data_IF_082625713334
#
_entry.id   IF_082625713334
#
_cell.length_a   1.000
_cell.length_b   1.000
_cell.length_c   1.000
_cell.angle_alpha   90.00
_cell.angle_beta   90.00
_cell.angle_gamma   90.00
#
_symmetry.space_group_name_H-M   'P 1'
#
loop_
_entity.id
_entity.type
_entity.pdbx_description
1 polymer ?
#
# COMPACT_ATOMS: atom_id res chain seq x y z
N UNK A 1 16.44 -10.37 16.68
CA UNK A 1 16.29 -9.02 16.18
C UNK A 1 14.67 -8.82 16.09
N UNK A 2 13.50 -8.51 17.08
CA UNK A 2 12.38 -8.63 16.63
C UNK A 2 12.17 -8.09 15.07
N UNK A 3 11.35 -9.16 14.16
CA UNK A 3 11.26 -8.39 12.97
C UNK A 3 9.76 -7.38 12.58
N UNK A 4 9.09 -7.93 14.10
CA UNK A 4 8.04 -7.09 14.22
C UNK A 4 8.40 -5.34 14.18
N UNK A 5 8.52 -4.60 12.79
CA UNK A 5 8.35 -3.18 12.49
C UNK A 5 7.20 -2.62 12.87
N UNK A 6 6.94 -2.68 14.35
CA UNK A 6 6.12 -1.66 15.29
C UNK A 6 6.06 -0.69 14.44
N UNK A 7 7.11 0.16 13.77
CA UNK A 7 6.80 1.87 13.12
C UNK A 7 5.57 1.49 12.09
N UNK A 8 5.57 0.40 11.44
CA UNK A 8 5.13 0.42 10.04
C UNK A 8 3.48 -0.16 10.44
N UNK A 9 3.13 -0.77 11.06
CA UNK A 9 1.86 -0.74 11.98
C UNK A 9 0.53 0.26 12.25
N UNK A 10 1.93 0.86 13.38
CA UNK A 10 1.25 1.95 13.70
C UNK A 10 1.07 3.60 12.60
N UNK A 11 1.72 3.26 11.55
CA UNK A 11 2.06 4.02 10.73
C UNK A 11 0.47 3.99 10.09
N UNK A 12 0.28 2.99 9.65
CA UNK A 12 -1.15 2.07 9.27
C UNK A 12 -1.95 2.60 9.74
N UNK A 13 -2.41 2.43 11.25
CA UNK A 13 -3.45 2.21 11.76
C UNK A 13 -3.80 4.14 11.56
N UNK A 14 -2.89 4.55 11.73
CA UNK A 14 -2.99 6.08 11.51
C UNK A 14 -3.40 6.72 10.55
N UNK A 15 -3.09 5.91 9.69
CA UNK A 15 -3.37 6.30 8.08
C UNK A 15 -4.98 5.84 7.91
N UNK A 16 -5.05 4.82 8.58
CA UNK A 16 -6.73 4.23 8.03
C UNK A 16 -7.89 5.11 8.76
N UNK A 17 -7.04 5.83 9.93
CA UNK A 17 -7.89 7.09 10.62
C UNK A 17 -8.20 8.20 9.81
N UNK A 18 -7.44 8.58 8.46
CA UNK A 18 -7.23 9.51 7.65
C UNK A 18 -8.56 9.12 6.32
N UNK A 19 -8.81 8.00 6.24
CA UNK A 19 -9.77 7.59 5.35
C UNK A 19 -11.33 8.45 5.97
N UNK A 20 -11.64 8.73 4.49
CA UNK A 20 -13.32 9.01 4.21
C UNK A 20 -13.35 10.50 5.50
N UNK A 21 -12.14 10.99 5.27
CA UNK A 21 -12.84 12.47 6.30
C UNK A 21 -13.04 13.31 4.61
N UNK A 22 -12.36 13.29 3.57
CA UNK A 22 -12.80 13.47 2.47
C UNK A 22 -12.45 13.68 1.31
N UNK A 23 -12.56 13.37 0.00
CA UNK A 23 -11.73 12.98 -1.33
C UNK A 23 -10.72 13.87 -1.57
N UNK A 24 -10.48 15.20 -0.73
CA UNK A 24 -8.94 15.56 -0.99
C UNK A 24 -7.85 14.76 -0.02
N UNK A 25 -8.62 14.48 1.55
CA UNK A 25 -7.44 13.49 2.29
C UNK A 25 -7.28 11.95 1.22
N UNK A 26 -9.09 11.90 1.26
CA UNK A 26 -8.17 10.17 0.56
C UNK A 26 -7.18 10.40 -0.79
N UNK A 27 -7.53 11.53 -1.78
CA UNK A 27 -6.46 11.76 -2.56
C UNK A 27 -4.74 11.89 -1.68
N UNK A 28 -4.45 12.30 -1.16
CA UNK A 28 -3.41 12.59 -0.47
C UNK A 28 -2.75 11.75 0.28
N UNK A 29 -3.87 10.90 0.71
CA UNK A 29 -3.41 9.61 1.56
C UNK A 29 -3.12 8.89 0.41
N UNK A 30 -3.25 8.66 -0.63
CA UNK A 30 -3.20 7.59 -1.81
C UNK A 30 -1.33 8.12 -2.03
N UNK A 31 -1.34 9.09 -2.65
CA UNK A 31 0.40 9.65 -2.77
C UNK A 31 1.13 9.40 -1.45
N UNK A 32 0.94 9.84 -0.57
CA UNK A 32 1.40 8.83 0.66
C UNK A 32 2.13 7.56 0.78
N UNK A 33 0.96 6.82 0.44
CA UNK A 33 0.94 5.31 0.42
C UNK A 33 2.13 5.15 -0.70
N UNK A 34 1.62 5.62 -1.70
CA UNK A 34 2.26 5.25 -3.09
C UNK A 34 3.79 5.78 -3.00
N UNK A 35 4.14 7.12 -1.96
CA UNK A 35 5.49 7.32 -2.04
C UNK A 35 6.34 6.28 -0.96
N UNK A 36 5.62 6.15 -0.07
CA UNK A 36 6.12 5.01 0.62
C UNK A 36 6.16 3.28 -0.13
N UNK A 37 5.43 2.89 -1.68
CA UNK A 37 5.93 2.20 -2.14
C UNK A 37 6.85 2.36 -3.30
N UNK A 38 7.39 3.53 -3.50
CA UNK A 38 8.53 3.77 -4.32
C UNK A 38 9.57 3.69 -3.84
N UNK A 39 9.97 4.48 -2.50
CA UNK A 39 11.19 3.95 -1.50
C UNK A 39 11.07 2.55 -0.81
N UNK A 40 10.24 2.12 -1.29
CA UNK A 40 10.56 0.61 -0.49
C UNK A 40 11.48 -0.30 -1.24
N UNK A 41 12.23 -0.58 -0.42
CA UNK A 41 13.33 -1.60 -0.89
C UNK A 41 12.98 -3.31 -0.31
N UNK A 42 12.66 -4.03 -1.18
CA UNK A 42 12.76 -5.50 -1.26
C UNK A 42 13.07 -6.31 -0.35
N UNK A 43 13.61 -6.74 0.74
CA UNK A 43 13.99 -7.46 1.57
C UNK A 43 13.63 -8.81 1.50
N UNK A 44 14.28 -10.20 2.17
CA UNK A 44 13.70 -11.08 2.39
C UNK A 44 12.70 -11.76 2.60
N UNK A 45 12.14 -10.76 4.07
CA UNK A 45 10.91 -10.93 4.79
C UNK A 45 9.66 -9.86 4.72
N UNK A 46 8.72 -9.77 3.80
CA UNK A 46 7.86 -8.62 4.14
C UNK A 46 7.27 -8.19 5.56
N UNK A 47 7.48 -6.69 5.54
CA UNK A 47 7.33 -5.96 6.30
C UNK A 47 6.04 -6.54 7.41
N UNK A 48 5.77 -6.46 8.71
CA UNK A 48 4.71 -6.85 9.82
C UNK A 48 3.42 -5.71 9.23
N UNK A 49 2.54 -6.27 8.80
CA UNK A 49 0.68 -5.20 8.50
C UNK A 49 1.58 -4.77 7.04
N UNK A 50 2.45 -4.48 5.74
CA UNK A 50 2.43 -4.56 4.67
C UNK A 50 1.22 -4.89 3.94
N UNK A 51 0.81 -6.06 4.25
CA UNK A 51 -0.53 -6.49 3.52
C UNK A 51 -1.76 -5.13 3.23
N UNK A 52 -1.96 -5.13 4.98
CA UNK A 52 -2.98 -4.15 4.82
C UNK A 52 -2.80 -2.92 4.79
N UNK A 53 -1.70 -2.72 4.24
CA UNK A 53 -1.48 -0.88 3.48
C UNK A 53 -1.52 -0.93 1.84
N UNK A 54 -1.47 -2.50 1.34
CA UNK A 54 -1.60 -2.67 0.38
C UNK A 54 -3.38 -2.79 -0.03
N UNK A 55 -4.09 -3.24 1.08
CA UNK A 55 -5.51 -3.11 1.16
C UNK A 55 -5.97 -1.75 1.43
N UNK A 56 -5.86 -0.85 2.04
CA UNK A 56 -6.02 0.23 2.50
C UNK A 56 -5.87 1.24 1.03
N UNK A 57 -4.61 0.88 0.34
CA UNK A 57 -4.05 1.35 -0.85
C UNK A 57 -5.48 1.48 -1.95
N UNK A 58 -5.80 -0.41 -2.58
CA UNK A 58 -6.55 -0.45 -2.87
C UNK A 58 -7.97 0.15 -3.11
N UNK A 59 -9.10 -0.03 -1.54
CA UNK A 59 -10.11 1.04 -1.04
C UNK A 59 -10.18 2.38 -1.73
N UNK A 60 -8.98 2.51 -1.30
CA UNK A 60 -8.77 4.66 -1.66
C UNK A 60 -8.54 4.53 -3.11
N UNK A 61 -8.18 3.78 -3.72
CA UNK A 61 -7.79 3.90 -5.41
C UNK A 61 -9.19 3.77 -6.00
N UNK A 62 -10.09 2.80 -5.58
CA UNK A 62 -11.24 2.61 -6.15
C UNK A 62 -12.46 3.38 -5.65
N UNK A 63 -12.01 4.04 -4.51
CA UNK A 63 -12.96 4.51 -3.87
C UNK A 63 -13.07 6.39 -4.76
N UNK A 64 -11.66 6.99 -5.32
CA UNK A 64 -11.33 8.09 -5.81
C UNK A 64 -11.66 7.94 -7.27
N UNK A 65 -11.69 6.63 -8.10
CA UNK A 65 -12.16 5.77 -9.41
C UNK A 65 -9.86 6.84 -9.82
N UNK A 66 -9.27 6.58 -8.88
CA UNK A 66 -8.02 7.09 -9.25
C UNK A 66 -7.12 6.36 -9.99
N UNK A 67 -6.47 6.80 -11.42
CA UNK A 67 -5.50 5.79 -12.28
C UNK A 67 -4.89 5.52 -11.14
N UNK A 68 -3.93 4.01 -11.10
CA UNK A 68 -2.24 3.77 -11.05
C UNK A 68 -1.60 3.85 -12.06
N UNK A 69 -0.11 4.73 -11.34
CA UNK A 69 0.77 4.81 -11.84
C UNK A 69 1.33 3.97 -12.67
N UNK A 70 2.25 4.07 -14.06
CA UNK A 70 2.86 3.07 -14.56
C UNK A 70 3.86 2.32 -13.05
N UNK A 71 4.57 3.52 -13.04
CA UNK A 71 5.75 3.07 -11.80
C UNK A 71 5.49 2.54 -10.61
N UNK A 72 4.07 2.53 -10.06
CA UNK A 72 3.48 1.97 -8.88
C UNK A 72 3.00 0.47 -9.62
N UNK A 73 2.67 0.17 -10.46
CA UNK A 73 2.44 -1.16 -11.56
C UNK A 73 3.91 -1.61 -11.42
N UNK A 74 4.76 -1.05 -11.87
CA UNK A 74 6.23 -1.99 -11.54
C UNK A 74 6.53 -2.13 -10.17
N UNK A 75 6.24 -1.71 -9.02
CA UNK A 75 6.57 -1.86 -8.13
C UNK A 75 5.87 -3.20 -7.61
N UNK A 76 4.16 -3.45 -8.45
CA UNK A 76 3.37 -4.44 -7.74
C UNK A 76 3.85 -5.63 -8.10
N UNK A 77 4.54 -5.67 -9.53
CA UNK A 77 5.00 -6.63 -10.48
C UNK A 77 6.31 -7.12 -9.34
N UNK A 78 7.18 -6.23 -8.90
CA UNK A 78 8.08 -6.77 -7.80
C UNK A 78 7.55 -7.45 -6.51
N UNK A 79 6.44 -6.93 -6.53
CA UNK A 79 5.91 -7.37 -4.81
C UNK A 79 5.33 -8.90 -5.12
N UNK A 80 4.87 -9.30 -6.57
CA UNK A 80 4.40 -10.61 -6.44
C UNK A 80 5.43 -11.78 -5.94
N UNK A 81 6.33 -11.76 -6.15
CA UNK A 81 7.38 -12.33 -4.92
C UNK A 81 6.81 -12.67 -3.87
N UNK A 82 5.74 -12.31 -2.85
CA UNK A 82 5.13 -12.73 -1.59
C UNK A 82 3.47 -13.54 -2.50
N UNK A 83 3.76 -14.37 -1.95
CA UNK A 83 2.60 -15.27 -2.41
C UNK A 83 1.39 -14.57 -1.79
N UNK A 84 1.64 -14.07 -0.42
CA UNK A 84 0.29 -13.68 0.44
C UNK A 84 -0.03 -12.03 -0.37
N UNK A 85 0.42 -11.21 -1.32
CA UNK A 85 0.05 -10.31 -2.03
C UNK A 85 -0.81 -10.33 -3.23
N UNK A 86 -0.15 -11.52 -3.89
CA UNK A 86 -1.13 -12.15 -5.46
C UNK A 86 -2.07 -11.54 -5.63
N UNK A 87 -3.20 -12.14 -4.52
CA UNK A 87 -4.62 -11.59 -4.90
C UNK A 87 -4.82 -10.66 -5.08
N UNK A 88 -4.00 -9.39 -4.03
CA UNK A 88 -4.68 -7.85 -4.11
C UNK A 88 -3.99 -7.37 -5.19
N UNK A 89 -2.86 -8.30 -5.71
CA UNK A 89 -2.18 -7.25 -6.62
C UNK A 89 -2.72 -7.26 -8.04
N UNK A 90 -2.94 -8.51 -8.31
CA UNK A 90 -3.77 -8.83 -9.50
C UNK A 90 -5.08 -8.05 -9.97
N UNK A 91 -5.69 -7.71 -9.00
CA UNK A 91 -6.74 -6.24 -8.96
C UNK A 91 -6.14 -5.64 -9.04
N UNK A 92 -5.18 -4.67 -8.72
CA UNK A 92 -4.62 -3.27 -8.97
C UNK A 92 -3.69 -3.47 -10.42
N UNK A 93 -3.64 -4.57 -10.96
CA UNK A 93 -2.80 -4.84 -12.10
C UNK A 93 -3.59 -4.86 -13.40
N UNK A 94 -4.83 -5.01 -13.08
CA UNK A 94 -6.15 -5.11 -13.50
C UNK A 94 -7.27 -3.90 -13.88
#
# INVERSE_FOLDING_TARGET
MSHTYGPLGRLEDVLGQCRDISSKHNQALIKIIEYMFLSYAIGEKMPTNFKKLIELYYDLVHKENQNISVEIKEVFEKLMIFKSLQPILKKLSN
#
